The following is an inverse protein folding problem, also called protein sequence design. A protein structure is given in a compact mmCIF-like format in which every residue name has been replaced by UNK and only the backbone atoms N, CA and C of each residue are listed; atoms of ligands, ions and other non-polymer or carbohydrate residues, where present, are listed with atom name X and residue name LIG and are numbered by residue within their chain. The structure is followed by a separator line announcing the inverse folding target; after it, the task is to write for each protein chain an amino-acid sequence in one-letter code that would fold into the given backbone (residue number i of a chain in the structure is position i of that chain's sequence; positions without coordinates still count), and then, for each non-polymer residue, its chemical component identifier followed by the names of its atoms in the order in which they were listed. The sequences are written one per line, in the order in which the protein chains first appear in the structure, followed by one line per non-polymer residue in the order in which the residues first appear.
data_IF_039067223997
#
_entry.id   IF_039067223997
#
_cell.length_a   1.000
_cell.length_b   1.000
_cell.length_c   1.000
_cell.angle_alpha   90.00
_cell.angle_beta   90.00
_cell.angle_gamma   90.00
#
_symmetry.space_group_name_H-M   'P 1'
#
loop_
_entity.id
_entity.type
_entity.pdbx_description
1 polymer ?
#
# COMPACT_ATOMS: atom_id res chain seq x y z
N UNK A 1 15.64 13.95 -8.90
CA UNK A 1 15.15 13.45 -7.49
C UNK A 1 15.26 14.87 -7.01
N UNK A 2 13.88 15.62 -6.95
CA UNK A 2 13.82 16.28 -5.50
C UNK A 2 14.22 16.05 -4.03
N UNK A 3 14.75 16.66 -3.25
CA UNK A 3 14.79 15.91 -1.84
C UNK A 3 13.69 15.69 -1.30
N UNK A 4 12.55 16.57 -1.80
CA UNK A 4 11.25 16.41 -1.39
C UNK A 4 10.50 14.77 -1.29
N UNK A 5 10.88 14.43 -2.50
CA UNK A 5 9.44 13.02 -2.64
C UNK A 5 10.32 12.06 -2.20
N UNK A 6 11.60 11.93 -1.65
CA UNK A 6 12.36 10.87 -0.97
C UNK A 6 12.00 11.15 0.19
N UNK A 7 11.74 11.97 0.60
CA UNK A 7 11.70 12.67 2.18
C UNK A 7 10.10 12.14 2.58
N UNK A 8 9.04 12.55 1.73
CA UNK A 8 7.73 12.22 2.17
C UNK A 8 7.27 10.33 1.74
N UNK A 9 8.13 9.67 0.76
CA UNK A 9 8.65 8.12 0.66
C UNK A 9 8.92 7.77 1.94
N UNK A 10 10.24 7.92 2.48
CA UNK A 10 10.61 7.64 3.65
C UNK A 10 9.80 8.17 4.87
N UNK A 11 9.23 9.29 5.30
CA UNK A 11 8.03 9.02 6.06
C UNK A 11 7.40 8.31 5.88
N UNK A 12 6.07 8.28 4.98
CA UNK A 12 5.25 6.87 4.62
C UNK A 12 5.76 5.81 5.03
N UNK A 13 7.05 5.49 4.55
CA UNK A 13 6.97 3.69 4.69
C UNK A 13 7.43 3.55 6.47
N UNK A 14 7.96 4.06 7.13
CA UNK A 14 8.39 4.15 8.65
C UNK A 14 6.70 4.17 9.50
N UNK A 15 5.91 5.17 8.64
CA UNK A 15 4.66 5.17 9.68
C UNK A 15 3.84 3.62 9.34
N UNK A 16 3.54 3.01 8.01
CA UNK A 16 3.15 1.51 7.56
C UNK A 16 4.33 1.00 8.80
N UNK A 17 5.44 1.06 8.91
CA UNK A 17 6.20 -0.29 9.48
C UNK A 17 5.94 -0.05 10.92
N UNK A 18 5.62 0.94 11.45
CA UNK A 18 5.27 1.25 12.80
C UNK A 18 3.98 0.59 12.94
N UNK A 19 2.69 0.56 12.13
CA UNK A 19 1.25 0.74 12.42
C UNK A 19 1.52 -0.86 12.26
N UNK A 20 2.50 -1.60 11.32
CA UNK A 20 2.47 -3.15 11.06
C UNK A 20 3.18 -3.67 12.39
N UNK A 21 3.96 -3.07 13.03
CA UNK A 21 4.20 -3.48 14.53
C UNK A 21 3.25 -3.50 15.35
N UNK A 22 2.93 -2.20 15.84
CA UNK A 22 1.49 -2.33 16.51
C UNK A 22 0.25 -3.18 16.56
N UNK A 23 0.05 -2.85 15.08
CA UNK A 23 -1.06 -4.04 15.24
C UNK A 23 -1.08 -5.95 15.30
N UNK A 24 0.61 -6.13 15.07
CA UNK A 24 0.90 -7.71 15.04
C UNK A 24 0.97 -7.34 16.72
N UNK A 25 1.26 -6.51 17.24
CA UNK A 25 1.54 -6.80 19.01
C UNK A 25 -0.45 -6.33 19.51
N UNK A 26 -0.60 -5.76 18.93
CA UNK A 26 -2.37 -5.80 19.63
C UNK A 26 -3.16 -7.20 19.23
N UNK A 27 -2.46 -7.52 17.92
CA UNK A 27 -3.32 -9.10 17.46
C UNK A 27 -3.12 -10.12 18.27
N UNK A 28 -1.59 -10.17 18.48
CA UNK A 28 -0.78 -11.09 19.49
C UNK A 28 -1.12 -11.44 21.04
N UNK A 29 -1.51 -10.39 21.39
CA UNK A 29 -2.66 -10.36 22.76
C UNK A 29 -4.02 -10.56 22.88
N UNK A 30 -4.47 -11.43 21.68
CA UNK A 30 -5.97 -11.62 21.41
C UNK A 30 -5.86 -12.71 21.37
N UNK A 31 -7.24 -13.51 21.03
CA UNK A 31 -7.46 -14.73 20.35
C UNK A 31 -7.78 -14.81 19.02
N UNK A 32 -7.51 -15.56 18.38
CA UNK A 32 -6.96 -15.93 17.08
C UNK A 32 -8.66 -15.10 16.14
N UNK A 33 -9.76 -15.56 16.96
CA UNK A 33 -10.84 -15.34 16.88
C UNK A 33 -11.60 -13.65 16.92
N UNK A 34 -10.94 -13.16 17.64
CA UNK A 34 -11.06 -11.89 17.92
C UNK A 34 -10.06 -10.73 17.02
N UNK A 35 -9.16 -11.14 16.29
CA UNK A 35 -8.31 -10.72 15.75
C UNK A 35 -8.76 -9.24 14.99
N UNK A 36 -8.13 -8.00 14.96
CA UNK A 36 -8.88 -6.90 14.25
C UNK A 36 -8.54 -7.40 12.49
N UNK A 37 -9.00 -7.64 11.74
CA UNK A 37 -8.55 -7.94 10.61
C UNK A 37 -7.69 -6.60 9.72
N UNK A 38 -8.54 -5.46 10.05
CA UNK A 38 -8.14 -4.34 9.68
C UNK A 38 -6.63 -4.04 10.06
N UNK A 39 -6.14 -4.18 11.34
CA UNK A 39 -4.55 -4.48 11.51
C UNK A 39 -3.83 -5.77 11.93
N UNK A 40 -4.15 -6.28 10.72
CA UNK A 40 -3.55 -7.83 9.92
C UNK A 40 -2.52 -6.64 8.96
N UNK A 41 -1.30 -7.67 9.03
CA UNK A 41 -0.41 -6.96 7.74
C UNK A 41 -1.02 -7.07 6.40
N UNK A 42 -1.49 -7.84 5.95
CA UNK A 42 -2.16 -7.89 4.69
C UNK A 42 -3.15 -6.79 4.24
N UNK A 43 -3.60 -6.26 5.33
CA UNK A 43 -4.70 -4.70 4.80
C UNK A 43 -3.95 -3.79 5.19
N UNK A 44 -2.99 -3.63 6.15
CA UNK A 44 -2.03 -2.32 6.43
C UNK A 44 -1.45 -1.94 5.17
N UNK A 45 -0.41 -3.38 4.40
CA UNK A 45 0.45 -3.29 3.56
C UNK A 45 -0.71 -3.13 1.87
N UNK A 46 -1.82 -3.47 1.85
CA UNK A 46 -2.68 -3.31 0.86
C UNK A 46 -2.95 -1.55 0.94
N UNK A 47 -3.10 -0.84 1.63
CA UNK A 47 -3.24 0.85 2.08
C UNK A 47 -2.22 1.07 1.97
N UNK A 48 -0.85 0.34 2.29
CA UNK A 48 0.16 1.26 2.49
C UNK A 48 0.65 1.44 0.91
N UNK A 49 0.29 0.78 -0.51
CA UNK A 49 0.43 0.71 -1.59
C UNK A 49 -0.41 1.78 -2.16
N UNK A 50 -1.28 1.46 -1.78
CA UNK A 50 -2.47 2.68 -2.58
C UNK A 50 -2.09 4.13 -2.28
N UNK A 51 -1.86 4.08 -0.90
CA UNK A 51 -1.41 5.78 -0.16
C UNK A 51 0.28 5.95 -1.13
N UNK A 52 1.00 5.08 -0.77
CA UNK A 52 2.05 4.91 -2.02
C UNK A 52 2.08 5.95 -3.34
N UNK A 53 1.49 5.33 -4.09
CA UNK A 53 1.10 5.26 -5.01
C UNK A 53 0.25 6.60 -5.50
N UNK A 54 -1.01 6.94 -4.92
CA UNK A 54 -1.31 8.10 -4.73
C UNK A 54 -0.57 9.61 -4.76
N UNK A 55 0.52 9.51 -3.61
CA UNK A 55 1.44 10.78 -3.04
C UNK A 55 2.42 10.44 -4.57
N UNK A 56 2.98 9.42 -5.43
CA UNK A 56 3.27 9.54 -6.36
C UNK A 56 2.81 9.95 -7.63
N UNK A 57 1.38 9.90 -7.71
CA UNK A 57 0.93 10.51 -8.82
C UNK A 57 0.43 11.92 -8.46
N UNK A 58 0.19 12.33 -7.33
CA UNK A 58 0.49 13.98 -6.76
C UNK A 58 1.38 14.20 -6.90
N UNK A 59 2.93 14.05 -6.48
CA UNK A 59 4.15 14.62 -6.87
C UNK A 59 4.82 14.86 -7.88
N UNK A 60 4.41 13.61 -8.87
CA UNK A 60 4.59 13.92 -10.43
C UNK A 60 3.52 14.92 -11.30
N UNK A 61 1.99 14.78 -11.07
CA UNK A 61 1.46 15.93 -11.17
C UNK A 61 2.18 17.48 -11.09
N UNK A 62 2.51 17.63 -9.77
CA UNK A 62 2.89 18.88 -9.42
C UNK A 62 4.04 19.31 -9.45
N UNK A 63 5.30 17.97 -9.75
CA UNK A 63 6.21 18.64 -9.78
C UNK A 63 7.53 18.10 -11.09
N UNK A 64 6.47 17.33 -12.21
CA UNK A 64 7.09 16.58 -12.97
C UNK A 64 7.38 17.75 -14.41
N UNK A 65 8.91 17.49 -14.66
CA UNK A 65 9.23 18.56 -15.92
C UNK A 65 9.18 17.59 -17.31
N UNK A 66 9.04 16.31 -16.63
CA UNK A 66 9.61 15.21 -17.84
C UNK A 66 8.65 14.34 -17.61
N UNK A 67 7.89 13.73 -18.11
CA UNK A 67 6.46 13.55 -17.87
C UNK A 67 6.13 11.78 -18.59
N UNK A 68 7.05 11.19 -18.84
CA UNK A 68 6.45 9.57 -19.61
C UNK A 68 7.13 8.66 -19.36
N UNK A 69 7.81 7.88 -18.73
CA UNK A 69 8.30 6.68 -18.51
C UNK A 69 7.94 6.23 -17.51
N UNK A 70 7.67 7.07 -15.91
CA UNK A 70 6.96 6.47 -14.74
C UNK A 70 5.66 6.64 -14.86
N UNK A 71 5.02 7.16 -15.35
CA UNK A 71 3.07 6.69 -15.43
C UNK A 71 2.62 5.19 -16.02
N UNK A 72 3.57 4.25 -17.25
CA UNK A 72 3.68 3.17 -17.42
C UNK A 72 3.39 1.97 -16.38
N UNK A 73 4.96 2.39 -15.41
CA UNK A 73 5.14 1.68 -14.53
C UNK A 73 3.83 1.61 -13.52
N UNK A 74 3.53 2.58 -13.15
CA UNK A 74 2.70 3.34 -11.66
C UNK A 74 0.80 2.68 -12.64
N UNK A 75 0.86 2.65 -13.63
CA UNK A 75 -0.34 2.21 -14.11
C UNK A 75 -0.58 0.66 -14.19
N UNK A 76 0.72 0.24 -14.58
CA UNK A 76 0.59 -1.24 -14.15
C UNK A 76 0.65 -1.75 -12.95
N UNK A 77 0.56 -1.58 -11.99
CA UNK A 77 0.99 -1.86 -10.83
C UNK A 77 -0.26 -1.55 -10.08
N UNK A 78 -0.66 -0.39 -10.00
CA UNK A 78 -2.00 0.26 -10.24
C UNK A 78 -3.09 -0.78 -10.39
N UNK A 79 -2.82 -1.40 -11.75
CA UNK A 79 -3.99 -2.36 -12.50
C UNK A 79 -3.50 -4.06 -11.79
N UNK A 80 -2.32 -4.02 -11.12
CA UNK A 80 -1.66 -5.29 -10.53
C UNK A 80 -2.80 -5.42 -9.62
N UNK A 81 -2.95 -4.28 -8.66
CA UNK A 81 -3.32 -3.94 -7.32
C UNK A 81 -4.49 -3.88 -7.28
N UNK A 82 -5.66 -3.56 -8.33
CA UNK A 82 -6.96 -3.63 -8.67
C UNK A 82 -6.97 -5.35 -8.61
N UNK A 83 -6.45 -5.87 -9.43
CA UNK A 83 -6.59 -7.45 -10.28
C UNK A 83 -6.24 -8.26 -8.77
N UNK A 84 -5.79 -7.95 -8.10
CA UNK A 84 -5.81 -8.73 -6.98
C UNK A 84 -6.42 -8.48 -6.32
N UNK A 85 -7.21 -7.31 -5.64
CA UNK A 85 -8.30 -7.12 -4.86
C UNK A 85 -9.60 -8.18 -5.61
N UNK A 86 -9.68 -8.00 -6.77
CA UNK A 86 -10.64 -8.58 -7.54
C UNK A 86 -10.90 -9.71 -7.73
N UNK A 87 -9.68 -10.52 -7.62
CA UNK A 87 -9.32 -11.76 -7.24
C UNK A 87 -9.64 -12.20 -6.15
N UNK A 88 -9.25 -11.66 -4.49
CA UNK A 88 -9.73 -11.73 -3.46
C UNK A 88 -10.72 -11.49 -3.18
N UNK A 89 -11.53 -10.43 -3.88
CA UNK A 89 -13.27 -10.26 -3.65
C UNK A 89 -14.08 -10.91 -4.35
N UNK A 90 -13.79 -11.78 -5.45
CA UNK A 90 -14.55 -12.58 -6.11
C UNK A 90 -14.44 -14.15 -5.58
N UNK A 91 -13.63 -14.54 -4.36
CA UNK A 91 -13.20 -15.54 -3.93
C UNK A 91 -12.76 -16.85 -4.76
N UNK A 92 -12.24 -15.95 -5.86
CA UNK A 92 -11.58 -16.98 -7.04
C UNK A 92 -10.04 -17.64 -5.99
N UNK A 93 -9.57 -17.78 -5.24
CA UNK A 93 -8.25 -18.45 -4.39
C UNK A 93 -9.14 -19.18 -3.43
N UNK A 94 -10.76 -18.78 -3.31
CA UNK A 94 -10.94 -20.03 -2.17
C UNK A 94 -11.21 -21.13 -2.63
N UNK A 95 -11.26 -21.57 -4.02
CA UNK A 95 -11.68 -22.99 -4.65
C UNK A 95 -9.96 -23.28 -4.53
N UNK A 96 -10.13 -24.32 -3.60
CA UNK A 96 -8.95 -24.99 -2.99
C UNK A 96 -9.30 -25.89 -1.90
#
# INVERSE_FOLDING_TARGET
MNKLHSKVDWSIRITFMVAIIMGAIYNVTRLPAESLWYLEAWFVLFVFLVVSESVQVIFEWKYAINRRDYMYTLSLLSFNVIVVIAVFSTGFLWLG
#
